data_IF_449397453597
#
_entry.id   IF_449397453597
#
_cell.length_a   1.000
_cell.length_b   1.000
_cell.length_c   1.000
_cell.angle_alpha   90.00
_cell.angle_beta   90.00
_cell.angle_gamma   90.00
#
_symmetry.space_group_name_H-M   'P 1'
#
loop_
_entity.id
_entity.type
_entity.pdbx_description
1 polymer ?
#
# COMPACT_ATOMS: atom_id res chain seq x y z
N UNK A 1 -15.10 -14.12 -6.05
CA UNK A 1 -14.71 -13.52 -4.90
C UNK A 1 -15.30 -12.41 -4.58
N UNK A 2 -15.60 -11.80 -3.90
CA UNK A 2 -15.73 -10.53 -3.55
C UNK A 2 -14.72 -9.32 -3.36
N UNK A 3 -14.61 -8.50 -3.90
CA UNK A 3 -13.21 -7.91 -4.20
C UNK A 3 -13.27 -6.66 -2.88
N UNK A 4 -14.69 -6.21 -2.78
CA UNK A 4 -14.43 -5.71 -1.55
C UNK A 4 -13.99 -6.34 -0.26
N UNK A 5 -14.36 -7.42 0.45
CA UNK A 5 -13.53 -8.31 1.28
C UNK A 5 -11.63 -8.36 1.50
N UNK A 6 -11.15 -8.70 -0.27
CA UNK A 6 -10.08 -8.65 -0.60
C UNK A 6 -9.25 -7.11 -0.07
N UNK A 7 -9.98 -6.29 -0.62
CA UNK A 7 -9.68 -4.71 -0.38
C UNK A 7 -9.51 -4.60 1.40
N UNK A 8 -10.47 -5.43 2.01
CA UNK A 8 -10.43 -4.66 3.49
C UNK A 8 -9.20 -5.37 3.83
N UNK A 9 -8.98 -6.74 3.90
CA UNK A 9 -7.95 -7.23 3.88
C UNK A 9 -6.54 -7.04 3.73
N UNK A 10 -6.64 -6.36 2.55
CA UNK A 10 -5.42 -5.95 2.31
C UNK A 10 -5.41 -4.23 2.37
N UNK A 11 -5.74 -3.70 3.16
CA UNK A 11 -5.80 -2.22 3.54
C UNK A 11 -4.89 -2.16 4.47
N UNK A 12 -4.41 -1.23 4.05
CA UNK A 12 -3.58 0.22 5.15
C UNK A 12 -3.70 0.13 6.62
N UNK A 13 -4.87 -0.15 7.16
CA UNK A 13 -5.18 -0.16 8.74
C UNK A 13 -4.41 -1.79 9.20
N UNK A 14 -4.34 -3.12 7.95
CA UNK A 14 -4.32 -4.06 8.21
C UNK A 14 -2.52 -4.16 8.49
N UNK A 15 -2.23 -3.48 7.54
CA UNK A 15 -0.32 -3.28 7.32
C UNK A 15 -0.10 -2.35 8.17
N UNK A 16 -0.88 -1.84 9.21
CA UNK A 16 -0.50 -0.28 10.48
C UNK A 16 -0.29 -1.68 11.70
N UNK A 17 -1.61 -2.71 11.89
CA UNK A 17 -1.54 -2.77 12.80
C UNK A 17 -0.74 -4.51 12.90
N UNK A 18 -0.29 -5.23 11.91
CA UNK A 18 0.75 -5.93 11.32
C UNK A 18 2.39 -5.12 12.05
N UNK A 19 2.23 -3.85 11.32
CA UNK A 19 3.59 -3.27 12.05
C UNK A 19 3.75 -3.21 13.48
N UNK A 20 2.74 -2.88 14.45
CA UNK A 20 2.30 -3.06 15.64
C UNK A 20 2.65 -4.42 16.04
N UNK A 21 2.04 -5.05 16.10
CA UNK A 21 2.67 -6.64 16.12
C UNK A 21 4.24 -6.87 16.10
N UNK A 22 4.31 -6.69 14.83
CA UNK A 22 5.73 -6.51 14.57
C UNK A 22 6.79 -6.14 15.89
N UNK A 23 5.82 -5.18 16.47
CA UNK A 23 6.65 -4.44 18.34
C UNK A 23 6.63 -5.07 19.25
N UNK A 24 5.59 -5.83 18.42
CA UNK A 24 5.65 -6.59 20.10
C UNK A 24 5.98 -8.30 20.06
N UNK A 25 5.58 -8.48 18.99
CA UNK A 25 6.34 -10.32 18.54
C UNK A 25 7.02 -9.74 17.41
N UNK A 26 8.58 -10.12 17.73
CA UNK A 26 9.73 -9.81 16.75
C UNK A 26 10.08 -10.89 15.51
N UNK A 27 8.78 -11.49 14.91
CA UNK A 27 8.44 -12.33 14.11
C UNK A 27 8.56 -11.53 12.94
N UNK A 28 9.50 -11.96 11.65
CA UNK A 28 9.90 -11.56 10.84
C UNK A 28 8.49 -11.66 9.21
N UNK A 29 7.75 -12.70 9.79
CA UNK A 29 6.75 -13.05 8.80
C UNK A 29 5.74 -11.35 9.16
N UNK A 30 5.57 -11.14 10.79
CA UNK A 30 4.71 -9.75 10.44
C UNK A 30 4.98 -8.25 10.23
N UNK A 31 6.42 -8.62 9.87
CA UNK A 31 6.69 -7.38 8.98
C UNK A 31 6.93 -7.19 7.52
N UNK A 32 7.73 -8.28 7.17
CA UNK A 32 7.31 -9.17 5.50
C UNK A 32 5.72 -8.51 5.26
N UNK A 33 5.22 -9.43 5.63
CA UNK A 33 3.40 -8.70 5.72
C UNK A 33 3.05 -7.87 5.47
N UNK A 34 3.37 -7.00 6.55
CA UNK A 34 2.67 -5.42 6.68
C UNK A 34 3.31 -5.02 5.66
N UNK A 35 4.86 -5.05 5.17
CA UNK A 35 5.66 -4.10 3.76
C UNK A 35 4.66 -4.98 2.51
N UNK A 36 4.63 -6.33 2.55
CA UNK A 36 3.92 -6.50 1.07
C UNK A 36 2.18 -6.15 1.11
N UNK A 37 1.25 -6.27 2.13
CA UNK A 37 0.26 -5.65 2.27
C UNK A 37 0.07 -4.07 1.66
N UNK A 38 1.28 -3.11 2.61
CA UNK A 38 1.39 -2.04 1.81
C UNK A 38 1.44 -1.22 0.68
N UNK A 39 2.65 -2.23 0.31
CA UNK A 39 2.67 -2.16 -1.70
C UNK A 39 1.92 -2.20 -2.02
N UNK A 40 0.84 -3.77 -2.05
CA UNK A 40 -0.81 -4.06 -2.77
C UNK A 40 -1.11 -3.10 -2.37
N UNK A 41 -1.54 -2.16 -1.26
CA UNK A 41 -2.94 -0.97 -0.98
C UNK A 41 -2.78 0.13 -1.53
N UNK A 42 -1.47 0.32 -1.87
CA UNK A 42 -1.12 1.50 -2.68
C UNK A 42 -0.70 0.87 -4.38
N UNK A 43 -0.56 0.19 -4.71
CA UNK A 43 -0.75 0.12 -6.40
C UNK A 43 -1.70 -0.10 -6.62
N UNK A 44 -2.58 -0.87 -5.23
CA UNK A 44 -4.43 -1.01 -5.92
C UNK A 44 -4.91 -0.03 -6.11
N UNK A 45 -4.58 1.57 -5.29
CA UNK A 45 -5.05 2.78 -4.87
C UNK A 45 -5.16 3.07 -6.11
N UNK A 46 -3.87 2.86 -6.91
CA UNK A 46 -2.96 4.12 -7.90
C UNK A 46 -3.70 3.22 -9.21
N UNK A 47 -4.03 2.01 -9.51
CA UNK A 47 -4.27 1.17 -10.50
C UNK A 47 -5.88 1.49 -10.77
N UNK A 48 -6.97 2.13 -9.66
CA UNK A 48 -7.93 1.84 -9.69
C UNK A 48 -8.32 3.43 -9.25
N UNK A 49 -7.26 4.63 -8.81
CA UNK A 49 -7.81 5.65 -9.02
C UNK A 49 -8.33 6.43 -10.73
N UNK A 50 -9.05 6.58 -10.28
CA UNK A 50 -9.83 7.99 -11.19
C UNK A 50 -9.19 9.15 -11.61
N UNK A 51 -8.88 9.10 -10.71
CA UNK A 51 -7.92 11.02 -10.47
C UNK A 51 -6.54 10.67 -11.27
N UNK A 52 -6.24 10.91 -12.67
CA UNK A 52 -4.76 10.82 -13.31
C UNK A 52 -3.77 12.00 -12.73
N UNK A 53 -4.00 12.60 -11.42
CA UNK A 53 -3.21 13.42 -11.25
C UNK A 53 -2.20 12.56 -9.63
N UNK A 54 -2.62 11.38 -9.03
CA UNK A 54 -2.14 10.60 -8.40
C UNK A 54 -0.97 9.73 -8.76
N UNK A 55 -0.93 9.55 -9.97
CA UNK A 55 -0.15 8.11 -10.86
C UNK A 55 1.55 8.69 -10.82
N UNK A 56 1.83 9.81 -11.25
CA UNK A 56 2.42 10.85 -11.24
C UNK A 56 3.02 11.42 -10.02
N UNK A 57 3.92 11.04 -9.23
CA UNK A 57 4.51 11.73 -8.22
C UNK A 57 5.85 13.26 -9.34
N UNK A 58 5.22 14.21 -9.01
CA UNK A 58 5.96 15.18 -10.06
C UNK A 58 7.08 15.21 -10.62
N UNK A 59 7.11 14.79 -11.50
CA UNK A 59 8.38 15.01 -12.33
C UNK A 59 8.34 16.47 -13.09
N UNK A 60 9.26 17.08 -12.43
CA UNK A 60 9.85 18.66 -12.66
C UNK A 60 9.57 18.49 -14.02
N UNK A 61 8.59 19.16 -14.52
CA UNK A 61 8.48 19.36 -16.15
C UNK A 61 9.54 20.57 -16.71
N UNK A 62 10.85 20.73 -15.85
CA UNK A 62 11.19 21.81 -16.38
C UNK A 62 12.71 21.57 -16.38
N UNK A 63 13.45 20.00 -17.02
CA UNK A 63 14.75 20.14 -17.66
C UNK A 63 14.41 19.08 -19.01
N UNK A 64 14.00 19.36 -20.20
CA UNK A 64 14.00 18.77 -21.18
C UNK A 64 13.96 20.29 -22.32
N UNK A 65 14.30 21.23 -22.08
CA UNK A 65 14.39 22.36 -23.48
C UNK A 65 15.52 21.57 -24.40
#
# INVERSE_FOLDING_TARGET
MKVNTAKNFLSRDVSATLKFLATQDSKKEYQTTALFIEILSQWFTIMTSRAANLTLRKIPRDEIS
#
